data_IF_563363683819
#
_entry.id   IF_563363683819
#
_cell.length_a   1.000
_cell.length_b   1.000
_cell.length_c   1.000
_cell.angle_alpha   90.00
_cell.angle_beta   90.00
_cell.angle_gamma   90.00
#
_symmetry.space_group_name_H-M   'P 1'
#
loop_
_entity.id
_entity.type
_entity.pdbx_description
1 polymer ?
#
# COMPACT_ATOMS: atom_id res chain seq x y z
N UNK A 1 -6.36 -18.52 -23.91
CA UNK A 1 -5.03 -19.04 -23.10
C UNK A 1 -4.91 -18.09 -22.19
N UNK A 2 -5.36 -18.09 -20.46
CA UNK A 2 -5.38 -17.36 -19.25
C UNK A 2 -3.94 -16.70 -19.03
N UNK A 3 -3.36 -15.74 -19.84
CA UNK A 3 -2.48 -14.78 -19.45
C UNK A 3 -2.73 -14.95 -17.59
N UNK A 4 -1.77 -15.44 -16.45
CA UNK A 4 -1.82 -15.87 -15.57
C UNK A 4 -1.20 -14.53 -15.11
N UNK A 5 -2.08 -14.08 -14.30
CA UNK A 5 -2.17 -12.62 -13.76
C UNK A 5 -0.23 -12.26 -12.76
N UNK A 6 0.31 -13.29 -12.47
CA UNK A 6 1.63 -13.32 -11.68
C UNK A 6 2.55 -12.96 -13.08
N UNK A 7 2.18 -13.49 -14.60
CA UNK A 7 3.08 -12.69 -15.95
C UNK A 7 3.13 -11.44 -16.69
N UNK A 8 2.48 -10.55 -15.92
CA UNK A 8 2.41 -9.31 -15.86
C UNK A 8 3.65 -8.76 -15.59
N UNK A 9 4.43 -8.16 -16.03
CA UNK A 9 5.88 -7.30 -15.50
C UNK A 9 4.89 -6.06 -15.15
N UNK A 10 5.11 -5.99 -13.60
CA UNK A 10 4.74 -4.70 -12.84
C UNK A 10 5.01 -3.13 -13.33
N UNK A 11 4.12 -2.25 -13.91
CA UNK A 11 4.08 -1.32 -14.90
C UNK A 11 4.83 -0.67 -14.11
N UNK A 12 6.00 -0.49 -14.07
CA UNK A 12 6.78 0.36 -12.98
C UNK A 12 8.38 0.08 -13.11
N UNK A 13 8.97 0.52 -14.24
CA UNK A 13 10.29 0.75 -14.39
C UNK A 13 11.38 1.47 -13.21
N UNK A 14 12.06 1.55 -13.30
CA UNK A 14 13.16 2.07 -12.57
C UNK A 14 12.86 4.17 -12.60
N UNK A 15 12.37 4.78 -13.96
CA UNK A 15 11.86 5.61 -14.63
C UNK A 15 11.14 5.78 -13.50
N UNK A 16 9.55 5.12 -13.30
CA UNK A 16 8.33 5.55 -12.93
C UNK A 16 9.10 5.57 -11.10
N UNK A 17 9.76 4.68 -10.68
CA UNK A 17 10.34 5.02 -9.05
C UNK A 17 10.89 6.39 -8.97
N UNK A 18 11.85 6.74 -9.72
CA UNK A 18 12.41 8.13 -9.72
C UNK A 18 11.84 8.88 -9.89
N UNK A 19 10.39 9.02 -11.02
CA UNK A 19 9.85 10.25 -11.11
C UNK A 19 8.77 10.07 -9.84
N UNK A 20 8.14 8.87 -9.30
CA UNK A 20 7.56 8.32 -7.95
C UNK A 20 8.07 9.67 -7.02
N UNK A 21 9.85 9.23 -7.02
CA UNK A 21 10.62 10.07 -5.87
C UNK A 21 10.74 11.38 -6.29
N UNK A 22 10.85 11.93 -7.11
CA UNK A 22 11.18 12.95 -7.56
C UNK A 22 9.95 14.38 -7.18
N UNK A 23 8.68 13.65 -7.52
CA UNK A 23 7.43 14.35 -7.14
C UNK A 23 7.41 13.87 -5.59
N UNK A 24 7.91 13.02 -4.46
CA UNK A 24 7.32 13.06 -3.03
C UNK A 24 8.27 13.87 -2.89
N UNK A 25 9.99 14.05 -3.14
CA UNK A 25 10.65 15.47 -2.58
C UNK A 25 10.37 16.60 -3.05
N UNK A 26 10.06 16.94 -3.72
CA UNK A 26 10.33 18.51 -4.33
C UNK A 26 8.93 19.17 -4.79
N UNK A 27 7.94 18.42 -5.25
CA UNK A 27 6.63 18.57 -5.69
C UNK A 27 5.28 18.89 -4.88
N UNK A 28 5.14 18.55 -3.52
CA UNK A 28 4.12 18.53 -2.57
C UNK A 28 3.01 17.51 -3.24
N UNK A 29 2.20 17.79 -2.16
CA UNK A 29 0.95 16.88 -2.58
C UNK A 29 -0.13 17.10 -3.44
N UNK A 30 0.15 19.03 -3.35
CA UNK A 30 -1.11 19.12 -4.86
C UNK A 30 -0.67 18.97 -6.00
N UNK A 31 0.59 18.90 -6.66
CA UNK A 31 0.85 18.41 -7.52
C UNK A 31 1.28 17.11 -8.12
N UNK A 32 1.45 16.18 -6.95
CA UNK A 32 1.20 14.75 -6.83
C UNK A 32 -0.45 14.45 -7.33
N UNK A 33 -1.38 15.23 -6.57
CA UNK A 33 -2.77 15.04 -7.02
C UNK A 33 -3.44 15.83 -8.58
N UNK A 34 -3.03 16.61 -8.42
CA UNK A 34 -3.26 17.35 -10.19
C UNK A 34 -2.58 16.42 -11.21
N UNK A 35 -1.40 15.81 -11.32
CA UNK A 35 -0.67 14.64 -12.11
C UNK A 35 -1.46 13.05 -12.26
N UNK A 36 -2.34 12.76 -11.15
CA UNK A 36 -3.08 11.63 -11.07
C UNK A 36 -4.39 11.86 -12.22
N UNK A 37 -4.88 13.02 -12.36
CA UNK A 37 -5.94 12.83 -13.38
C UNK A 37 -5.27 12.72 -14.67
N UNK A 38 -4.36 13.33 -15.51
CA UNK A 38 -4.50 12.54 -16.61
C UNK A 38 -3.48 11.31 -16.61
N UNK A 39 -3.33 10.64 -15.96
CA UNK A 39 -2.64 9.50 -15.54
C UNK A 39 -4.25 8.79 -15.72
N UNK A 40 -4.88 9.24 -14.57
CA UNK A 40 -6.44 8.01 -14.30
C UNK A 40 -6.73 8.40 -16.03
N UNK A 41 -6.49 9.36 -16.42
CA UNK A 41 -7.30 9.52 -17.81
C UNK A 41 -6.55 8.74 -19.05
N UNK A 42 -5.49 8.65 -19.52
CA UNK A 42 -4.22 7.38 -19.42
C UNK A 42 -5.01 6.09 -19.30
N UNK A 43 -4.99 5.57 -18.00
CA UNK A 43 -5.71 4.06 -17.55
C UNK A 43 -7.26 3.95 -18.64
N UNK A 44 -7.80 5.20 -18.30
CA UNK A 44 -9.08 4.75 -18.84
C UNK A 44 -9.24 4.80 -20.58
N UNK A 45 -8.59 5.49 -21.57
CA UNK A 45 -8.01 5.41 -23.05
C UNK A 45 -7.75 4.62 -23.11
N UNK A 46 -6.35 4.11 -22.49
CA UNK A 46 -5.65 3.19 -22.93
C UNK A 46 -5.73 1.58 -22.67
N UNK A 47 -5.79 1.66 -21.34
CA UNK A 47 -5.45 0.55 -20.81
C UNK A 47 -6.75 -0.67 -20.14
N UNK A 48 -7.34 -0.84 -21.43
CA UNK A 48 -8.89 -1.60 -21.57
C UNK A 48 -9.17 -2.64 -20.52
N UNK A 49 -7.56 -3.79 -20.37
CA UNK A 49 -8.41 -4.39 -20.20
C UNK A 49 -7.93 -4.30 -18.05
N UNK A 50 -7.72 -3.32 -17.68
CA UNK A 50 -7.54 -2.38 -16.29
C UNK A 50 -8.90 -2.09 -15.85
N UNK A 51 -9.64 -1.87 -16.82
CA UNK A 51 -10.92 -1.44 -17.20
C UNK A 51 -12.04 -2.08 -16.82
N UNK A 52 -11.84 -3.07 -17.89
CA UNK A 52 -12.60 -4.50 -18.19
C UNK A 52 -12.88 -5.28 -16.34
N UNK A 53 -11.73 -5.35 -15.81
CA UNK A 53 -11.61 -5.84 -14.43
C UNK A 53 -12.26 -4.64 -13.82
N UNK A 54 -11.62 -3.55 -13.25
CA UNK A 54 -12.62 -2.73 -12.97
C UNK A 54 -14.34 -2.48 -12.56
N UNK A 55 -14.50 -2.45 -14.23
CA UNK A 55 -16.47 -2.68 -14.24
C UNK A 55 -16.73 -3.99 -13.51
N UNK A 56 -15.73 -5.18 -13.86
CA UNK A 56 -16.27 -6.47 -13.65
C UNK A 56 -16.62 -6.44 -12.36
N UNK A 57 -15.37 -6.02 -11.53
CA UNK A 57 -15.58 -5.92 -10.03
C UNK A 57 -16.65 -5.04 -9.37
N UNK A 58 -16.90 -4.03 -9.54
CA UNK A 58 -17.48 -2.87 -9.29
C UNK A 58 -18.81 -3.41 -9.48
N UNK A 59 -18.99 -4.24 -10.78
CA UNK A 59 -20.89 -4.22 -11.00
C UNK A 59 -21.17 -5.73 -10.24
N UNK A 60 -20.22 -6.27 -9.34
CA UNK A 60 -20.46 -7.41 -8.47
C UNK A 60 -20.91 -6.68 -7.05
N UNK A 61 -20.12 -5.98 -6.77
CA UNK A 61 -19.78 -4.81 -5.37
C UNK A 61 -21.22 -3.59 -5.30
N UNK A 62 -21.37 -3.16 -6.57
CA UNK A 62 -22.50 -2.36 -6.10
C UNK A 62 -23.81 -3.11 -6.35
N UNK A 63 -24.00 -4.38 -7.06
CA UNK A 63 -24.92 -4.80 -7.57
C UNK A 63 -25.92 -4.16 -8.77
N UNK A 64 -24.98 -3.51 -9.61
CA UNK A 64 -25.44 -2.64 -10.56
C UNK A 64 -24.60 -2.70 -11.73
N UNK A 65 -25.16 -2.62 -13.13
CA UNK A 65 -23.76 -2.08 -14.33
C UNK A 65 -23.00 -1.08 -14.08
N UNK A 66 -21.61 -0.85 -13.86
CA UNK A 66 -20.92 0.36 -13.04
C UNK A 66 -20.57 0.87 -14.51
N UNK A 67 -20.66 2.14 -14.42
CA UNK A 67 -20.72 3.12 -15.43
C UNK A 67 -18.94 3.60 -15.46
N UNK A 68 -18.89 4.47 -16.47
CA UNK A 68 -17.35 4.68 -16.48
C UNK A 68 -17.05 5.74 -15.57
N UNK A 69 -18.18 6.72 -15.24
CA UNK A 69 -17.72 7.26 -13.47
C UNK A 69 -17.22 6.20 -12.67
N UNK A 70 -18.26 5.57 -12.45
CA UNK A 70 -17.09 4.86 -11.17
C UNK A 70 -16.12 3.86 -11.37
N UNK A 71 -15.69 3.41 -12.87
CA UNK A 71 -14.27 3.04 -12.96
C UNK A 71 -13.41 4.07 -12.96
N UNK A 72 -13.63 5.47 -13.39
CA UNK A 72 -12.70 6.46 -13.35
C UNK A 72 -12.48 7.08 -11.85
N UNK A 73 -13.37 6.65 -11.09
CA UNK A 73 -13.48 7.34 -9.40
C UNK A 73 -12.13 6.09 -8.86
N UNK A 74 -12.60 4.48 -9.44
CA UNK A 74 -12.22 3.67 -9.39
C UNK A 74 -10.28 3.48 -9.23
N UNK A 75 -10.22 3.86 -10.53
CA UNK A 75 -8.79 3.72 -10.46
C UNK A 75 -8.37 5.04 -9.92
N UNK A 76 -8.46 6.12 -10.31
CA UNK A 76 -8.18 7.58 -9.56
C UNK A 76 -7.98 7.22 -7.92
N UNK A 77 -9.34 6.38 -7.34
CA UNK A 77 -8.78 6.35 -5.52
C UNK A 77 -7.66 5.15 -5.54
N UNK A 78 -7.47 4.72 -6.38
CA UNK A 78 -6.35 3.49 -6.37
C UNK A 78 -4.72 4.22 -6.59
N UNK A 79 -4.98 4.93 -7.82
CA UNK A 79 -3.71 5.50 -8.03
C UNK A 79 -3.35 6.67 -6.74
N UNK A 80 -4.37 7.46 -5.82
CA UNK A 80 -4.61 8.09 -5.19
C UNK A 80 -3.75 7.49 -3.50
N UNK A 81 -4.20 6.32 -3.40
CA UNK A 81 -3.88 5.33 -1.98
C UNK A 81 -2.38 4.88 -2.63
N UNK A 82 -1.95 4.62 -3.29
CA UNK A 82 -0.54 4.66 -3.93
C UNK A 82 0.43 5.81 -3.72
N UNK A 83 0.29 6.80 -4.13
CA UNK A 83 0.70 8.32 -3.92
C UNK A 83 0.57 8.70 -2.95
N UNK A 84 -0.59 8.10 -1.84
CA UNK A 84 -0.12 8.58 -0.32
C UNK A 84 0.51 7.51 0.19
N UNK A 85 0.47 6.69 -0.16
CA UNK A 85 1.37 5.45 0.36
C UNK A 85 2.86 5.94 0.28
N UNK A 86 3.33 6.18 -0.97
CA UNK A 86 4.89 6.85 -1.24
C UNK A 86 5.03 7.86 -0.08
N UNK A 87 4.51 8.54 0.42
CA UNK A 87 4.62 10.17 1.05
C UNK A 87 4.70 9.87 2.44
N UNK A 88 3.90 8.49 2.49
CA UNK A 88 4.06 7.51 4.08
C UNK A 88 5.39 7.19 4.08
N UNK A 89 6.07 6.20 2.92
CA UNK A 89 7.37 5.73 3.39
C UNK A 89 8.67 6.90 3.06
N UNK A 90 8.45 7.85 2.60
CA UNK A 90 9.21 8.57 2.69
C UNK A 90 9.02 9.82 3.82
N UNK A 91 8.75 9.37 4.49
CA UNK A 91 8.40 9.85 6.10
C UNK A 91 7.70 11.08 6.19
N UNK A 92 6.33 11.51 5.19
CA UNK A 92 5.86 12.28 5.04
C UNK A 92 4.27 12.32 6.31
N UNK A 93 4.73 12.04 7.00
CA UNK A 93 2.82 11.38 7.97
C UNK A 93 2.29 12.63 8.22
N UNK A 94 3.58 13.51 8.90
CA UNK A 94 3.02 14.78 9.26
C UNK A 94 1.94 15.39 8.29
N UNK A 95 1.76 15.45 7.40
CA UNK A 95 0.38 15.61 5.93
C UNK A 95 -0.18 15.11 6.07
N UNK A 96 -0.44 14.15 6.89
CA UNK A 96 -1.92 13.41 7.10
C UNK A 96 -2.50 13.90 7.66
N UNK A 97 -3.67 14.16 8.26
CA UNK A 97 -4.15 14.00 9.71
C UNK A 97 -5.12 12.62 9.71
N UNK A 98 -4.51 11.84 10.58
CA UNK A 98 -5.40 10.42 10.64
C UNK A 98 -5.82 10.35 11.91
N UNK A 99 -7.25 10.32 12.02
CA UNK A 99 -8.30 9.66 12.91
C UNK A 99 -8.27 8.52 13.08
N UNK A 100 -8.13 7.94 14.07
CA UNK A 100 -8.12 6.34 15.08
C UNK A 100 -9.15 5.63 15.95
N UNK A 101 -9.57 5.46 15.10
CA UNK A 101 -10.83 4.01 15.97
C UNK A 101 -10.28 3.19 16.39
N UNK A 102 -11.54 2.94 17.97
CA UNK A 102 -10.35 1.14 18.69
C UNK A 102 -9.26 1.45 19.05
N UNK A 103 -8.42 2.13 18.95
CA UNK A 103 -7.17 2.24 19.89
C UNK A 103 -7.10 1.47 20.67
N UNK A 104 -7.87 2.37 21.85
CA UNK A 104 -7.74 2.10 23.22
C UNK A 104 -8.01 0.81 23.30
N UNK A 105 -8.57 -0.12 22.89
CA UNK A 105 -9.41 -1.40 22.88
C UNK A 105 -7.84 -2.40 21.99
N UNK A 106 -7.13 -1.91 21.15
CA UNK A 106 -6.30 -2.75 20.83
C UNK A 106 -4.95 -2.69 21.59
N UNK A 107 -5.14 -1.08 22.74
CA UNK A 107 -3.86 -0.95 23.47
C UNK A 107 -4.03 -1.82 24.48
N UNK A 108 -5.46 -2.20 25.41
CA UNK A 108 -5.47 -2.83 26.48
C UNK A 108 -5.19 -4.48 26.32
N UNK A 109 -5.32 -4.80 24.58
CA UNK A 109 -4.71 -6.17 24.14
C UNK A 109 -3.17 -6.25 24.50
N UNK A 110 -2.68 -5.08 23.91
CA UNK A 110 -0.86 -5.10 23.84
C UNK A 110 -0.60 -4.99 25.40
N UNK A 111 -0.95 -4.25 26.21
CA UNK A 111 -0.43 -3.97 27.62
C UNK A 111 -0.78 -5.66 28.44
N UNK A 112 -1.21 -6.90 27.83
CA UNK A 112 -0.97 -8.32 28.36
C UNK A 112 0.08 -8.49 28.07
N UNK A 113 1.01 -7.93 27.53
CA UNK A 113 2.67 -9.24 26.68
C UNK A 113 2.68 -9.88 25.97
N UNK A 114 1.60 -9.70 25.04
CA UNK A 114 1.22 -11.42 24.48
C UNK A 114 1.71 -10.92 22.98
N UNK A 115 1.35 -9.76 22.29
CA UNK A 115 1.53 -9.51 21.22
C UNK A 115 0.57 -9.19 20.60
N UNK A 116 0.36 -8.60 19.26
CA UNK A 116 -1.18 -8.64 18.52
C UNK A 116 -0.69 -8.95 17.12
N UNK A 117 -1.65 -9.64 16.67
CA UNK A 117 -1.44 -10.20 15.02
C UNK A 117 -2.92 -9.07 15.11
N UNK A 118 -2.24 -8.12 13.71
CA UNK A 118 -3.07 -7.29 13.26
C UNK A 118 -3.87 -7.91 11.49
N UNK A 119 -4.69 -8.34 11.34
CA UNK A 119 -5.07 -8.53 9.55
C UNK A 119 -6.04 -7.56 9.34
N UNK A 120 -5.66 -6.87 7.98
CA UNK A 120 -6.29 -6.09 7.34
C UNK A 120 -6.48 -6.30 5.56
N UNK A 121 -7.54 -5.93 5.39
CA UNK A 121 -7.78 -6.07 4.06
C UNK A 121 -6.83 -5.35 2.98
N UNK A 122 -6.42 -5.24 1.35
CA UNK A 122 -5.46 -4.59 0.47
C UNK A 122 -6.74 -3.35 0.26
N UNK A 123 -7.06 -2.97 1.05
CA UNK A 123 -8.10 -1.98 0.84
C UNK A 123 -7.65 -0.38 1.76
N UNK A 124 -6.83 0.26 1.19
CA UNK A 124 -6.41 1.57 1.79
C UNK A 124 -4.93 1.39 1.72
N UNK A 125 -3.97 1.68 2.63
CA UNK A 125 -2.83 1.71 2.94
C UNK A 125 -2.20 1.04 4.03
N UNK A 126 -1.71 -0.30 4.43
CA UNK A 126 -1.10 -1.12 5.89
C UNK A 126 -0.04 -0.05 6.25
N UNK A 127 0.16 0.72 5.28
CA UNK A 127 1.48 1.39 5.88
C UNK A 127 1.37 2.88 6.96
N UNK A 128 0.12 3.41 6.93
CA UNK A 128 -1.25 3.79 7.95
C UNK A 128 -1.08 3.77 9.16
N UNK A 129 -0.82 2.23 9.66
CA UNK A 129 -0.47 1.42 10.68
C UNK A 129 0.69 2.05 11.72
N UNK A 130 1.46 2.14 10.82
CA UNK A 130 2.89 3.09 11.50
C UNK A 130 2.29 4.17 12.12
N UNK A 131 1.15 4.77 11.79
CA UNK A 131 0.91 5.58 13.06
C UNK A 131 1.10 5.35 14.64
N UNK A 132 0.84 4.19 14.56
CA UNK A 132 1.08 3.69 15.98
C UNK A 132 2.33 3.29 16.59
N UNK A 133 3.05 3.20 15.57
CA UNK A 133 4.79 3.26 16.29
C UNK A 133 4.93 4.82 16.53
N UNK A 134 4.18 5.35 15.75
CA UNK A 134 4.74 7.08 16.42
C UNK A 134 4.20 7.88 17.19
N UNK A 135 2.94 6.98 17.86
CA UNK A 135 2.22 7.41 18.97
C UNK A 135 2.59 6.43 20.04
N UNK A 136 2.86 5.47 19.57
CA UNK A 136 3.37 4.34 21.04
C UNK A 136 4.99 3.78 20.48
N UNK A 137 6.49 4.56 21.08
CA UNK A 137 7.54 4.32 20.06
C UNK A 137 8.38 3.13 20.99
N UNK A 138 7.17 2.30 21.71
CA UNK A 138 7.85 1.52 22.86
C UNK A 138 7.09 0.29 21.89
N UNK A 139 6.66 0.06 20.91
CA UNK A 139 6.24 -0.77 19.93
C UNK A 139 6.56 -1.12 18.40
N UNK A 140 7.18 -2.30 18.52
CA UNK A 140 7.59 -2.66 17.01
C UNK A 140 6.77 -2.84 15.90
N UNK A 141 6.20 -2.66 15.30
CA UNK A 141 5.30 -2.85 13.83
C UNK A 141 6.67 -3.52 13.04
N UNK A 142 6.13 -5.07 13.12
CA UNK A 142 6.64 -5.52 11.78
C UNK A 142 5.54 -5.55 10.81
N UNK A 143 5.86 -5.93 9.59
CA UNK A 143 4.96 -6.05 8.44
C UNK A 143 5.13 -7.81 7.43
N UNK A 144 4.30 -8.25 7.51
CA UNK A 144 4.56 -9.44 6.55
C UNK A 144 4.11 -9.20 5.47
N UNK A 145 4.98 -9.51 4.32
CA UNK A 145 5.23 -9.08 3.05
C UNK A 145 5.52 -9.95 2.49
N UNK A 146 5.00 -10.51 1.20
CA UNK A 146 5.95 -11.18 0.19
C UNK A 146 6.88 -10.47 -1.15
N UNK A 147 8.34 -10.18 -0.64
CA UNK A 147 8.82 -9.60 -1.38
C UNK A 147 9.46 -10.15 -3.03
N UNK A 148 9.33 -11.15 -3.24
CA UNK A 148 9.20 -12.00 -4.37
C UNK A 148 8.20 -11.25 -5.28
N UNK A 149 7.22 -11.34 -4.97
CA UNK A 149 6.32 -10.34 -5.66
C UNK A 149 5.84 -9.40 -5.89
N UNK A 150 6.68 -8.30 -4.85
CA UNK A 150 6.20 -7.08 -4.64
C UNK A 150 7.64 -6.61 -4.70
N UNK A 151 8.73 -6.60 -5.80
CA UNK A 151 10.12 -6.21 -5.82
C UNK A 151 9.90 -4.94 -6.20
N UNK A 152 9.66 -4.51 -7.21
CA UNK A 152 9.21 -3.07 -6.96
C UNK A 152 8.68 -1.91 -6.15
N UNK A 153 8.18 -2.33 -4.78
CA UNK A 153 7.81 -1.98 -3.73
C UNK A 153 8.92 -2.00 -2.62
N UNK A 154 9.46 -3.27 -2.65
CA UNK A 154 10.48 -3.55 -1.64
C UNK A 154 11.65 -2.52 -2.10
N UNK A 155 12.58 -2.63 -3.44
CA UNK A 155 12.92 -1.47 -4.15
C UNK A 155 12.93 -0.05 -3.49
N UNK A 156 11.49 -0.03 -4.00
CA UNK A 156 11.33 1.75 -3.29
C UNK A 156 11.38 1.68 -1.81
N UNK A 157 10.38 0.86 -1.01
CA UNK A 157 11.01 0.60 0.05
C UNK A 157 12.55 1.09 0.75
N UNK A 158 13.47 0.27 0.31
CA UNK A 158 15.15 0.61 0.97
C UNK A 158 15.27 1.50 0.22
N UNK A 159 15.17 2.19 -0.95
CA UNK A 159 15.20 3.11 -1.47
C UNK A 159 15.28 4.57 -0.88
N UNK A 160 13.98 4.32 0.04
CA UNK A 160 13.20 5.76 0.89
C UNK A 160 13.04 5.43 1.82
N UNK A 161 13.35 4.88 2.62
CA UNK A 161 13.21 4.19 4.30
C UNK A 161 13.71 2.96 4.54
N UNK A 162 15.09 3.03 4.32
CA UNK A 162 15.61 1.51 4.77
C UNK A 162 15.57 0.44 6.49
N UNK A 163 15.26 2.02 6.97
CA UNK A 163 14.95 0.85 8.24
C UNK A 163 13.22 0.72 8.55
N UNK A 164 12.52 0.96 7.47
CA UNK A 164 11.60 0.34 7.60
C UNK A 164 11.30 -1.16 6.70
N UNK A 165 12.39 -1.15 5.81
CA UNK A 165 12.81 -2.33 5.26
C UNK A 165 13.36 -3.44 5.62
N UNK A 166 14.23 -3.36 6.93
CA UNK A 166 15.02 -4.24 8.00
C UNK A 166 13.20 -4.28 8.78
N UNK A 167 11.80 -3.88 9.06
CA UNK A 167 11.44 -4.45 9.61
C UNK A 167 10.21 -5.17 8.98
N UNK A 168 10.59 -5.69 7.85
CA UNK A 168 9.43 -6.42 6.74
C UNK A 168 9.69 -7.95 7.02
N UNK A 169 8.95 -9.15 7.41
CA UNK A 169 9.33 -10.29 7.55
C UNK A 169 8.96 -10.59 5.93
N UNK A 170 9.54 -11.70 5.81
CA UNK A 170 9.51 -12.05 4.09
C UNK A 170 8.51 -13.36 4.23
N UNK A 171 7.01 -13.04 3.90
CA UNK A 171 6.16 -14.25 3.36
C UNK A 171 6.54 -15.01 2.29
N UNK A 172 7.14 -14.75 1.82
CA UNK A 172 8.37 -16.08 0.45
C UNK A 172 9.32 -16.91 1.40
N UNK A 173 9.04 -17.34 2.37
CA UNK A 173 9.76 -18.15 3.32
C UNK A 173 9.12 -18.99 3.71
N UNK A 174 9.70 -20.58 4.10
CA UNK A 174 8.85 -21.21 4.91
C UNK A 174 7.47 -21.21 5.87
N UNK A 175 6.97 -21.96 5.62
CA UNK A 175 5.99 -21.50 7.09
C UNK A 175 6.00 -21.47 8.41
N UNK A 176 7.19 -22.41 8.51
CA UNK A 176 8.21 -22.30 9.91
C UNK A 176 9.35 -21.19 9.88
N UNK A 177 9.69 -21.00 9.25
CA UNK A 177 10.51 -19.71 9.44
C UNK A 177 9.45 -18.74 9.23
N UNK A 178 8.31 -18.64 8.73
CA UNK A 178 7.35 -17.17 9.20
C UNK A 178 7.14 -17.14 10.47
N UNK A 179 6.53 -18.38 11.24
CA UNK A 179 6.13 -18.32 12.78
C UNK A 179 7.29 -18.21 13.40
N UNK A 180 8.87 -18.31 13.26
CA UNK A 180 9.66 -18.27 14.03
C UNK A 180 10.08 -16.75 13.93
N UNK A 181 9.96 -15.98 12.44
CA UNK A 181 10.33 -14.65 12.47
C UNK A 181 9.01 -13.86 13.68
N UNK A 182 8.07 -14.38 13.10
CA UNK A 182 6.61 -14.03 14.30
C UNK A 182 7.40 -13.73 15.79
N UNK A 183 7.59 -15.32 16.16
CA UNK A 183 7.94 -14.87 17.79
C UNK A 183 9.05 -14.25 17.94
N UNK A 184 10.25 -14.02 17.54
CA UNK A 184 11.00 -13.21 17.27
C UNK A 184 10.81 -11.64 17.68
N UNK A 185 9.66 -11.66 17.24
CA UNK A 185 9.60 -9.98 16.74
C UNK A 185 8.52 -9.51 18.18
N UNK A 186 8.17 -10.71 18.93
CA UNK A 186 7.07 -10.24 20.01
C UNK A 186 7.81 -9.97 21.27
#
# INVERSE_FOLDING_TARGET
MSKHWKQRPEGGGRFALWLIRGIARHGGRAVGRALLYPITLYFLLVRAPERAASRAYLARVLGRPATLRDVARHIHTFASTILDRVYMLCGQMQRFRVDISGLDQLRTQMDRGRGVLIFGSHLGSFDALRVLATERPDVQVKVVLDKAHNRAMTDLLGALNPQLAANIIDAGMDATSIVMAIKEAT
#
